data_IF_042505971767
#
_entry.id   IF_042505971767
#
_cell.length_a   1.000
_cell.length_b   1.000
_cell.length_c   1.000
_cell.angle_alpha   90.00
_cell.angle_beta   90.00
_cell.angle_gamma   90.00
#
_symmetry.space_group_name_H-M   'P 1'
#
loop_
_entity.id
_entity.type
_entity.pdbx_description
1 polymer ?
#
# COMPACT_ATOMS: atom_id res chain seq x y z
N UNK A 1 12.36 -22.40 -17.45
CA UNK A 1 11.10 -21.68 -18.42
C UNK A 1 11.52 -19.97 -17.86
N UNK A 2 11.36 -19.06 -18.66
CA UNK A 2 11.87 -18.02 -18.31
C UNK A 2 10.80 -17.44 -17.57
N UNK A 3 11.00 -17.06 -16.74
CA UNK A 3 9.84 -16.13 -15.65
C UNK A 3 9.45 -14.88 -16.21
N UNK A 4 8.14 -14.81 -16.98
CA UNK A 4 7.53 -13.48 -17.80
C UNK A 4 7.21 -12.42 -16.41
N UNK A 5 8.04 -11.29 -16.71
CA UNK A 5 7.86 -10.42 -15.93
C UNK A 5 6.86 -9.51 -16.29
N UNK A 6 5.65 -9.29 -15.28
CA UNK A 6 4.47 -8.58 -15.12
C UNK A 6 4.02 -7.63 -14.76
N UNK A 7 3.13 -7.03 -15.07
CA UNK A 7 2.92 -5.84 -14.79
C UNK A 7 1.58 -5.67 -13.64
N UNK A 8 1.76 -5.42 -12.19
CA UNK A 8 0.54 -5.91 -11.38
C UNK A 8 0.15 -4.52 -10.68
N UNK A 9 -1.01 -4.18 -10.77
CA UNK A 9 -1.48 -3.10 -9.36
C UNK A 9 -2.52 -3.78 -8.68
N UNK A 10 -2.12 -3.31 -7.72
CA UNK A 10 -2.85 -3.54 -6.08
C UNK A 10 -3.41 -2.08 -5.82
N UNK A 11 -4.87 -2.37 -5.66
CA UNK A 11 -5.60 -1.21 -5.53
C UNK A 11 -6.44 -1.77 -4.15
N UNK A 12 -5.61 -0.41 -3.12
CA UNK A 12 -5.92 -0.43 -1.76
C UNK A 12 -5.28 -0.10 -0.89
N UNK A 13 -6.01 0.03 0.62
CA UNK A 13 -4.82 1.05 1.52
C UNK A 13 -3.06 0.34 1.43
N UNK A 14 -2.43 1.50 1.95
CA UNK A 14 -0.95 1.47 1.82
C UNK A 14 -0.25 3.25 2.56
N UNK A 15 0.91 2.57 2.84
CA UNK A 15 1.15 3.91 3.41
C UNK A 15 0.75 5.30 2.84
N UNK A 16 0.36 6.11 3.78
CA UNK A 16 0.11 6.69 5.16
C UNK A 16 -0.93 5.56 6.15
N UNK A 17 -2.05 5.15 5.52
CA UNK A 17 -2.79 4.22 5.87
C UNK A 17 -2.52 3.40 6.49
N UNK A 18 -3.34 3.43 8.15
CA UNK A 18 -2.82 2.22 8.92
C UNK A 18 -3.49 1.24 8.81
N UNK A 19 -3.65 -0.06 9.21
CA UNK A 19 -3.98 -1.14 9.91
C UNK A 19 -3.43 -2.46 8.79
N UNK A 20 -4.05 -3.46 9.26
CA UNK A 20 -3.40 -4.83 8.86
C UNK A 20 -3.83 -5.14 7.08
N UNK A 21 -4.97 -4.27 6.28
CA UNK A 21 -4.86 -4.40 4.87
C UNK A 21 -3.70 -3.85 4.32
N UNK A 22 -3.20 -2.23 5.06
CA UNK A 22 -1.96 -1.60 4.59
C UNK A 22 -0.67 -2.65 4.76
N UNK A 23 -0.44 -2.91 5.56
CA UNK A 23 0.73 -4.05 6.13
C UNK A 23 0.39 -4.80 4.74
N UNK A 24 -0.67 -5.46 4.47
CA UNK A 24 -0.49 -6.68 3.92
C UNK A 24 -0.48 -6.27 2.17
N UNK A 25 -0.92 -5.63 1.91
CA UNK A 25 -0.39 -4.89 0.52
C UNK A 25 0.67 -4.40 0.32
N UNK A 26 1.75 -3.86 1.29
CA UNK A 26 3.02 -4.01 1.33
C UNK A 26 3.35 -5.23 1.41
N UNK A 27 3.56 -5.83 1.89
CA UNK A 27 4.09 -7.27 2.11
C UNK A 27 3.87 -8.10 0.64
N UNK A 28 2.78 -7.79 0.08
CA UNK A 28 2.52 -8.58 -0.95
C UNK A 28 2.87 -7.74 -2.41
N UNK A 29 3.47 -6.32 -2.38
CA UNK A 29 3.94 -5.85 -3.50
C UNK A 29 5.56 -5.67 -3.19
N UNK A 30 6.17 -5.84 -2.00
CA UNK A 30 7.82 -6.44 -1.71
C UNK A 30 7.73 -7.53 -1.96
N UNK A 31 7.25 -8.62 -1.96
CA UNK A 31 7.54 -10.16 -3.03
C UNK A 31 7.05 -10.17 -4.08
N UNK A 32 5.87 -9.74 -4.59
CA UNK A 32 5.88 -9.84 -6.37
C UNK A 32 7.31 -8.71 -6.84
N UNK A 33 7.60 -8.05 -6.24
CA UNK A 33 8.85 -7.74 -6.88
C UNK A 33 10.00 -8.04 -7.09
N UNK A 34 10.42 -8.69 -5.74
CA UNK A 34 11.23 -9.55 -5.28
C UNK A 34 11.47 -10.79 -6.21
N UNK A 35 10.00 -11.56 -6.71
CA UNK A 35 9.67 -12.45 -7.91
C UNK A 35 10.21 -11.90 -8.96
N UNK A 36 10.57 -10.54 -9.18
CA UNK A 36 11.38 -10.29 -10.86
C UNK A 36 9.54 -9.54 -11.20
N UNK A 37 8.71 -9.06 -10.94
CA UNK A 37 7.44 -8.37 -11.50
C UNK A 37 7.47 -6.81 -11.42
N UNK A 38 7.02 -5.99 -12.41
CA UNK A 38 6.73 -4.40 -11.99
C UNK A 38 5.46 -4.48 -11.05
N UNK A 39 5.60 -4.34 -9.63
CA UNK A 39 4.61 -4.45 -8.89
C UNK A 39 4.32 -2.72 -8.11
N UNK A 40 3.48 -2.27 -8.39
CA UNK A 40 2.72 -1.16 -7.51
C UNK A 40 1.37 -1.04 -6.85
N UNK A 41 1.35 -0.21 -5.90
CA UNK A 41 0.45 0.14 -5.25
C UNK A 41 -0.48 1.69 -5.28
N UNK A 42 -1.98 1.23 -5.87
CA UNK A 42 -2.47 2.60 -5.70
C UNK A 42 -3.43 2.61 -4.65
N UNK A 43 -2.97 3.97 -4.00
CA UNK A 43 -4.01 4.19 -2.61
C UNK A 43 -4.71 4.46 -2.44
N UNK A 44 -5.74 4.50 -1.96
CA UNK A 44 -6.69 5.90 -1.24
C UNK A 44 -6.20 6.58 -0.94
N UNK A 45 -7.07 8.11 -1.26
CA UNK A 45 -6.60 9.11 -0.04
C UNK A 45 -7.39 9.48 1.32
N UNK A 46 -8.13 8.60 1.21
CA UNK A 46 -9.45 8.75 2.21
C UNK A 46 -9.89 7.49 2.20
N UNK A 47 -9.87 6.98 3.46
CA UNK A 47 -10.64 5.28 3.98
C UNK A 47 -12.15 5.71 4.04
N UNK A 48 -12.00 6.80 4.95
CA UNK A 48 -13.16 7.11 5.51
C UNK A 48 -13.45 8.74 5.95
N UNK A 49 -14.60 9.29 5.28
CA UNK A 49 -14.75 11.04 5.76
C UNK A 49 -15.37 10.95 7.71
N UNK A 50 -14.35 11.79 7.79
CA UNK A 50 -14.78 12.15 9.43
C UNK A 50 -15.54 12.50 9.88
N UNK A 51 -16.37 12.67 9.00
CA UNK A 51 -17.60 12.75 9.49
C UNK A 51 -18.45 11.83 9.51
N UNK A 52 -18.67 10.52 9.27
CA UNK A 52 -18.94 9.69 9.31
C UNK A 52 -18.44 8.93 10.40
N UNK A 53 -17.07 8.79 10.76
CA UNK A 53 -16.29 7.94 11.79
C UNK A 53 -15.51 9.12 12.65
N UNK A 54 -16.20 9.76 13.21
CA UNK A 54 -15.32 10.85 14.04
C UNK A 54 -14.58 9.97 15.45
N UNK A 55 -13.04 10.20 15.54
CA UNK A 55 -12.70 9.60 16.52
C UNK A 55 -11.23 9.13 16.30
N UNK A 56 -11.28 8.19 15.05
CA UNK A 56 -10.42 7.44 14.13
C UNK A 56 -9.36 8.24 13.55
N UNK A 57 -7.89 7.86 13.93
CA UNK A 57 -7.03 8.76 13.52
C UNK A 57 -6.95 7.03 12.02
N UNK A 58 -6.76 7.34 11.06
CA UNK A 58 -6.30 6.81 10.03
C UNK A 58 -5.14 6.63 9.14
N UNK A 59 -3.98 7.11 9.76
CA UNK A 59 -2.88 7.03 9.51
C UNK A 59 -2.08 6.62 10.30
N UNK A 60 -0.94 5.97 10.22
CA UNK A 60 0.17 5.38 10.91
C UNK A 60 1.11 6.61 11.62
N UNK A 61 1.10 6.40 12.97
CA UNK A 61 1.66 7.49 14.13
C UNK A 61 3.23 7.15 14.22
N UNK A 62 3.72 5.79 13.57
CA UNK A 62 5.50 5.25 13.94
C UNK A 62 6.33 5.46 12.88
N UNK A 63 6.13 6.62 11.93
CA UNK A 63 7.04 7.73 11.53
C UNK A 63 7.91 7.03 10.52
N UNK A 64 7.57 5.61 10.61
CA UNK A 64 8.78 4.55 9.72
C UNK A 64 8.07 4.42 7.85
N UNK A 65 8.22 5.28 7.23
CA UNK A 65 8.01 5.59 5.84
C UNK A 65 8.91 4.27 5.33
N UNK A 66 7.70 2.76 4.47
CA UNK A 66 8.89 1.77 4.15
C UNK A 66 9.40 2.56 3.32
N UNK A 67 10.86 2.22 3.13
CA UNK A 67 12.08 2.58 2.24
C UNK A 67 11.58 1.79 1.14
N UNK A 68 11.13 2.25 -0.17
CA UNK A 68 11.47 1.58 -1.42
C UNK A 68 9.73 1.42 -1.92
N UNK A 69 8.85 1.81 -1.57
CA UNK A 69 7.45 1.34 -1.69
C UNK A 69 6.72 2.79 -2.63
N UNK A 70 7.08 2.37 -3.97
CA UNK A 70 6.57 2.68 -5.53
C UNK A 70 4.85 2.67 -4.97
N UNK A 71 4.20 3.74 -4.41
CA UNK A 71 3.28 4.38 -3.95
C UNK A 71 2.72 5.09 -5.07
N UNK A 72 1.48 5.74 -5.70
CA UNK A 72 1.25 7.30 -6.50
C UNK A 72 1.46 8.13 -4.74
N UNK A 73 1.47 8.96 -4.97
CA UNK A 73 1.09 10.52 -3.82
C UNK A 73 0.02 10.55 -4.06
N UNK A 74 -0.66 10.55 -2.85
CA UNK A 74 -1.92 10.53 -1.95
C UNK A 74 -2.30 12.31 -2.28
#
# INVERSE_FOLDING_TARGET
MASRSLKIFIIGPAYPLRGGPAQFNENLCEELTKAGHDAQIISYALQYPNFLFPGSSQFEQSGSTPKELRSTPN
#
